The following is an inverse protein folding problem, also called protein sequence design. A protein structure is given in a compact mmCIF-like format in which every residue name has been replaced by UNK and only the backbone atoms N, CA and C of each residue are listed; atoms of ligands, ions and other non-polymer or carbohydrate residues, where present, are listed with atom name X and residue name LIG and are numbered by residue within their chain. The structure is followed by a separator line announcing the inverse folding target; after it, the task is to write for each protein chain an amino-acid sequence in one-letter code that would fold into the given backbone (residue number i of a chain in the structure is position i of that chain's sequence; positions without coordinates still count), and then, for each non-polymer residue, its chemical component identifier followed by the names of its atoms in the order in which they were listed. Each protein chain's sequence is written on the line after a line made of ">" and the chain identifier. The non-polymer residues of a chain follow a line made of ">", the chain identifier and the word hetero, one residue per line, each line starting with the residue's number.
data_IF_064754697439
#
_entry.id   IF_064754697439
#
_cell.length_a   1.000
_cell.length_b   1.000
_cell.length_c   1.000
_cell.angle_alpha   90.00
_cell.angle_beta   90.00
_cell.angle_gamma   90.00
#
_symmetry.space_group_name_H-M   'P 1'
#
loop_
_entity.id
_entity.type
_entity.pdbx_description
1 polymer ?
#
# COMPACT_ATOMS: atom_id res chain seq x y z
N UNK A 1 -26.98 28.49 3.69
CA UNK A 1 -25.36 28.43 3.66
C UNK A 1 -24.51 26.81 3.48
N UNK A 2 -24.80 26.63 2.22
CA UNK A 2 -23.81 25.31 1.96
C UNK A 2 -22.19 25.76 2.02
N UNK A 3 -21.58 25.00 2.72
CA UNK A 3 -19.92 25.07 2.56
C UNK A 3 -19.17 24.54 0.96
N UNK A 4 -19.16 25.69 0.37
CA UNK A 4 -18.37 25.38 -0.77
C UNK A 4 -17.21 24.32 -0.64
N UNK A 5 -17.47 23.00 -0.83
CA UNK A 5 -16.39 22.23 -0.90
C UNK A 5 -15.27 22.33 -1.59
N UNK A 6 -14.39 22.73 -1.05
CA UNK A 6 -13.22 23.30 -2.44
C UNK A 6 -12.61 22.19 -3.34
N UNK A 7 -13.29 22.46 -4.25
CA UNK A 7 -12.40 21.24 -5.34
C UNK A 7 -11.16 21.26 -5.08
N UNK A 8 -10.87 20.27 -4.98
CA UNK A 8 -9.71 19.24 -4.89
C UNK A 8 -9.40 19.06 -6.48
N UNK A 9 -7.98 19.60 -6.64
CA UNK A 9 -8.16 19.72 -7.73
C UNK A 9 -6.48 18.56 -7.45
N UNK A 10 -6.77 17.44 -8.27
CA UNK A 10 -5.94 16.16 -8.41
C UNK A 10 -4.93 16.94 -9.53
N UNK A 11 -4.08 17.45 -9.32
CA UNK A 11 -3.04 17.17 -10.56
C UNK A 11 -2.43 16.22 -10.02
N UNK A 12 -2.12 14.86 -11.40
CA UNK A 12 -1.83 13.63 -11.82
C UNK A 12 -0.05 13.68 -11.22
N UNK A 13 0.15 12.93 -10.91
CA UNK A 13 1.49 12.74 -11.26
C UNK A 13 2.30 12.81 -12.21
N UNK A 14 3.50 13.22 -12.62
CA UNK A 14 4.02 12.94 -13.57
C UNK A 14 5.05 11.57 -13.38
N UNK A 15 5.36 10.73 -14.74
CA UNK A 15 5.68 9.76 -14.14
C UNK A 15 7.13 9.28 -13.52
N UNK A 16 7.98 10.93 -13.73
CA UNK A 16 8.91 10.77 -12.77
C UNK A 16 8.60 11.06 -11.28
N UNK A 17 7.76 11.64 -10.71
CA UNK A 17 7.06 11.53 -9.67
C UNK A 17 6.45 10.65 -9.12
N UNK A 18 5.77 9.78 -10.12
CA UNK A 18 5.58 8.39 -9.64
C UNK A 18 7.05 7.71 -9.42
N UNK A 19 7.71 7.48 -10.66
CA UNK A 19 8.78 6.59 -9.65
C UNK A 19 9.58 6.71 -8.22
N UNK A 20 9.49 8.50 -8.30
CA UNK A 20 9.85 8.60 -6.80
C UNK A 20 9.07 8.40 -5.71
N UNK A 21 7.57 8.38 -6.31
CA UNK A 21 6.84 7.97 -5.18
C UNK A 21 7.24 6.74 -4.32
N UNK A 22 6.81 5.87 -5.97
CA UNK A 22 6.75 4.54 -5.99
C UNK A 22 8.55 3.94 -4.88
N UNK A 23 9.58 4.57 -5.21
CA UNK A 23 11.01 4.53 -4.47
C UNK A 23 10.48 4.98 -2.83
N UNK A 24 10.45 6.03 -2.32
CA UNK A 24 10.40 6.77 -1.19
C UNK A 24 9.20 5.88 -0.44
N UNK A 25 8.03 5.55 -1.07
CA UNK A 25 7.12 4.74 -0.21
C UNK A 25 7.55 3.07 -0.19
N UNK A 26 8.23 2.37 -1.10
CA UNK A 26 8.53 1.42 -0.67
C UNK A 26 9.45 0.97 0.18
N UNK A 27 10.40 2.15 0.77
CA UNK A 27 11.57 2.22 1.97
C UNK A 27 10.88 2.38 2.85
N UNK A 28 9.58 3.23 2.90
CA UNK A 28 8.85 3.26 4.07
C UNK A 28 8.26 2.46 4.83
N UNK A 29 7.43 2.03 3.90
CA UNK A 29 6.80 0.69 4.33
C UNK A 29 7.34 -0.57 4.33
N UNK A 30 8.39 -1.09 3.98
CA UNK A 30 9.59 -1.79 4.83
C UNK A 30 10.14 -1.35 6.12
N UNK A 31 10.34 -0.14 6.10
CA UNK A 31 10.46 0.41 7.69
C UNK A 31 9.14 0.30 8.95
N UNK A 32 7.83 0.55 8.03
CA UNK A 32 7.08 0.25 8.86
C UNK A 32 6.95 -1.06 9.35
N UNK A 33 6.76 -2.46 8.19
CA UNK A 33 6.77 -3.87 8.51
C UNK A 33 7.58 -4.39 9.32
N UNK A 34 9.29 -3.98 9.13
CA UNK A 34 10.35 -4.70 9.91
C UNK A 34 9.87 -4.11 11.74
N UNK A 35 8.93 -2.94 11.67
CA UNK A 35 9.31 -2.38 12.75
C UNK A 35 7.57 -3.19 13.48
N UNK A 36 6.43 -3.44 13.05
CA UNK A 36 5.63 -3.16 13.71
C UNK A 36 4.71 -4.54 13.14
N UNK A 37 5.46 -5.25 11.77
CA UNK A 37 4.98 -6.57 11.23
C UNK A 37 3.54 -5.97 10.39
N UNK A 38 3.22 -5.11 10.06
CA UNK A 38 1.44 -4.31 9.54
C UNK A 38 1.69 -3.17 9.14
N UNK A 39 1.46 -2.66 7.96
CA UNK A 39 1.05 -1.05 7.40
C UNK A 39 -0.18 -1.07 6.84
N UNK A 40 -0.78 -0.11 7.02
CA UNK A 40 -2.10 0.48 6.64
C UNK A 40 -2.47 1.80 6.36
N UNK A 41 -3.22 1.55 4.97
CA UNK A 41 -3.28 3.07 4.43
C UNK A 41 -4.91 3.27 3.83
N UNK A 42 -5.46 4.49 4.04
CA UNK A 42 -6.41 4.17 2.85
C UNK A 42 -6.10 4.86 1.41
N UNK A 43 -6.55 4.68 0.04
CA UNK A 43 -6.57 4.52 -0.71
C UNK A 43 -8.16 4.76 -1.43
N UNK A 44 -8.75 6.02 -1.39
CA UNK A 44 -10.22 5.93 -2.05
C UNK A 44 -10.17 5.46 -3.90
N UNK A 45 -9.11 5.87 -4.46
CA UNK A 45 -8.91 6.00 -6.42
C UNK A 45 -8.81 4.82 -6.74
N UNK A 46 -8.98 4.04 -7.56
CA UNK A 46 -8.53 2.90 -8.09
C UNK A 46 -6.80 2.93 -8.34
N UNK A 47 -6.37 4.49 -9.12
CA UNK A 47 -5.48 4.42 -9.24
C UNK A 47 -4.39 4.75 -8.34
N UNK A 48 -4.75 4.79 -6.70
CA UNK A 48 -4.00 5.02 -5.71
C UNK A 48 -3.76 3.55 -5.12
N UNK A 49 -5.06 2.67 -5.73
CA UNK A 49 -4.83 1.39 -4.60
C UNK A 49 -3.84 0.63 -5.92
N UNK A 50 -3.72 0.63 -7.30
CA UNK A 50 -2.77 -0.12 -7.98
C UNK A 50 -1.29 0.39 -7.45
N UNK A 51 -0.97 1.63 -7.39
CA UNK A 51 0.13 1.89 -6.70
C UNK A 51 0.71 1.48 -5.42
N UNK A 52 -0.27 1.54 -4.28
CA UNK A 52 -0.19 0.25 -3.21
C UNK A 52 0.45 -0.95 -3.13
N UNK A 53 -0.36 -1.72 -4.32
CA UNK A 53 -0.37 -2.90 -5.03
C UNK A 53 1.27 -2.83 -5.30
N UNK A 54 1.73 -1.92 -6.62
CA UNK A 54 2.79 -2.43 -7.29
C UNK A 54 4.41 -1.71 -5.83
N UNK A 55 3.72 -1.62 -4.87
CA UNK A 55 4.45 -0.58 -3.70
C UNK A 55 4.77 -2.20 -2.80
N UNK A 56 3.69 -2.77 -2.66
CA UNK A 56 3.50 -4.38 -1.90
C UNK A 56 4.02 -5.39 -2.65
N UNK A 57 4.47 -5.23 -4.10
CA UNK A 57 5.56 -6.17 -4.85
C UNK A 57 6.23 -5.92 -4.74
N UNK A 58 7.15 -4.74 -4.84
CA UNK A 58 8.04 -4.69 -4.58
C UNK A 58 8.92 -4.76 -3.19
N UNK A 59 8.13 -4.07 -2.34
CA UNK A 59 8.57 -4.43 -0.68
C UNK A 59 8.56 -6.20 -0.48
N UNK A 60 7.87 -6.81 -1.24
CA UNK A 60 8.23 -8.07 -1.30
C UNK A 60 9.58 -8.84 -1.96
N UNK A 61 9.43 -8.13 -2.92
CA UNK A 61 11.23 -8.51 -3.99
C UNK A 61 11.90 -7.81 -3.36
N UNK A 62 11.94 -6.69 -2.62
CA UNK A 62 13.61 -6.33 -1.76
C UNK A 62 13.64 -6.69 -0.18
N UNK A 63 12.39 -7.48 0.46
CA UNK A 63 12.81 -8.06 1.89
C UNK A 63 13.02 -9.59 1.29
N UNK A 64 12.89 -10.09 0.23
CA UNK A 64 13.11 -11.43 -0.36
C UNK A 64 11.93 -12.12 0.70
N UNK A 65 10.80 -12.04 0.47
CA UNK A 65 9.78 -12.42 1.74
C UNK A 65 8.86 -11.90 1.51
N UNK A 66 7.87 -13.22 1.26
CA UNK A 66 6.03 -12.72 1.03
C UNK A 66 5.52 -12.05 2.02
N UNK A 67 4.56 -11.26 0.79
CA UNK A 67 3.92 -10.13 1.43
C UNK A 67 2.71 -10.84 1.19
N UNK A 68 1.08 -10.26 2.45
CA UNK A 68 -0.22 -10.19 1.89
C UNK A 68 -0.51 -8.26 1.54
N UNK A 69 -1.15 -8.47 1.14
CA UNK A 69 -1.49 -7.18 0.67
C UNK A 69 -3.26 -7.67 0.06
N UNK A 70 -3.92 -6.64 1.37
CA UNK A 70 -5.27 -7.13 0.93
C UNK A 70 -6.12 -5.18 1.33
N UNK A 71 -7.42 -5.52 -0.04
CA UNK A 71 -8.37 -4.29 0.21
C UNK A 71 -9.53 -4.31 1.10
N UNK A 72 -10.09 -3.76 1.84
CA UNK A 72 -11.30 -3.59 2.62
C UNK A 72 -11.68 -2.41 2.10
N UNK A 73 -12.48 -1.97 1.56
CA UNK A 73 -13.29 -1.11 0.77
C UNK A 73 -12.13 -0.14 0.73
N UNK A 74 -11.61 1.06 1.18
CA UNK A 74 -11.02 2.14 1.14
C UNK A 74 -9.55 1.72 1.72
N UNK A 75 -9.66 1.15 2.72
CA UNK A 75 -8.32 0.25 3.71
C UNK A 75 -7.57 -0.24 2.46
N UNK A 76 -6.23 -0.42 2.39
CA UNK A 76 -5.55 -1.25 1.63
C UNK A 76 -4.62 -1.84 3.50
N UNK A 77 -4.38 -2.35 3.34
CA UNK A 77 -3.30 -3.67 4.63
C UNK A 77 -2.55 -4.25 4.04
N UNK A 78 -1.37 -4.27 4.30
CA UNK A 78 -0.55 -5.02 3.97
C UNK A 78 0.63 -5.39 5.04
N UNK A 79 0.98 -6.68 5.34
CA UNK A 79 1.27 -7.57 6.25
C UNK A 79 2.60 -8.57 5.89
N UNK A 80 3.43 -8.67 6.64
CA UNK A 80 4.57 -9.58 6.26
C UNK A 80 3.69 -10.77 6.31
N UNK A 81 3.82 -12.11 5.63
CA UNK A 81 3.46 -12.87 5.51
C UNK A 81 4.64 -14.13 6.65
N UNK A 82 3.85 -14.52 7.74
CA UNK A 82 4.76 -15.56 8.60
C UNK A 82 4.77 -16.70 7.54
N UNK A 83 5.58 -17.64 7.52
CA UNK A 83 6.08 -18.17 6.56
C UNK A 83 6.07 -19.90 7.79
N UNK A 84 5.00 -19.40 9.51
CA UNK A 84 4.41 -20.33 10.10
C UNK A 84 3.09 -20.13 10.25
N UNK A 85 2.31 -19.25 9.34
CA UNK A 85 0.41 -19.56 9.41
C UNK A 85 0.29 -20.64 8.37
N UNK A 86 -0.23 -21.66 9.47
CA UNK A 86 -1.02 -22.55 8.38
C UNK A 86 -1.53 -22.37 7.51
N UNK A 87 -2.28 -22.70 6.23
CA UNK A 87 -3.24 -22.83 5.19
C UNK A 87 -4.37 -22.73 6.61
N UNK A 88 -5.32 -21.44 6.96
CA UNK A 88 -6.10 -21.92 7.21
C UNK A 88 -7.19 -22.76 6.01
N UNK A 89 -7.22 -24.13 6.68
CA UNK A 89 -7.77 -25.30 5.92
C UNK A 89 -9.46 -24.48 6.26
N UNK A 90 -10.25 -24.59 5.53
CA UNK A 90 -11.36 -23.94 5.77
C UNK A 90 -11.95 -25.33 5.26
N UNK A 91 -12.93 -26.14 6.98
CA UNK A 91 -13.36 -26.91 6.39
C UNK A 91 -14.67 -26.78 6.46
#
# INVERSE_FOLDING_TARGET
>A
MTPEHTRVQTTPLTNEEELRFLAVMTDEVIRHLTASGTFSITADTAESRERWQRIARRVGDTLQRPVNSYANGRRITITLRNDTEPPNLVA
#
